data_IF_258103645441
#
_entry.id   IF_258103645441
#
_cell.length_a   1.000
_cell.length_b   1.000
_cell.length_c   1.000
_cell.angle_alpha   90.00
_cell.angle_beta   90.00
_cell.angle_gamma   90.00
#
_symmetry.space_group_name_H-M   'P 1'
#
loop_
_entity.id
_entity.type
_entity.pdbx_description
1 polymer ?
#
# COMPACT_ATOMS: atom_id res chain seq x y z
N UNK A 1 -3.92 -26.05 3.63
CA UNK A 1 -5.22 -24.98 4.17
C UNK A 1 -3.72 -23.76 3.63
N UNK A 2 -2.30 -23.78 4.11
CA UNK A 2 -1.98 -22.71 3.78
C UNK A 2 -1.61 -22.52 2.20
N UNK A 3 -1.54 -23.74 1.65
CA UNK A 3 -1.47 -23.26 -0.50
C UNK A 3 -2.60 -22.84 -1.08
N UNK A 4 -4.05 -23.41 -0.08
CA UNK A 4 -4.99 -22.59 -0.83
C UNK A 4 -5.22 -21.21 -0.16
N UNK A 5 -4.70 -21.12 0.65
CA UNK A 5 -5.19 -19.08 0.98
C UNK A 5 -4.39 -18.19 -0.07
N UNK A 6 -3.09 -19.32 -0.47
CA UNK A 6 -2.00 -18.31 -1.38
C UNK A 6 -2.25 -18.38 -2.42
N UNK A 7 -3.36 -19.37 -3.18
CA UNK A 7 -3.60 -19.63 -4.41
C UNK A 7 -4.94 -18.68 -4.32
N UNK A 8 -5.45 -18.18 -3.50
CA UNK A 8 -6.63 -16.96 -3.96
C UNK A 8 -5.99 -15.93 -3.26
N UNK A 9 -5.17 -16.06 -3.21
CA UNK A 9 -4.46 -14.40 -2.89
C UNK A 9 -3.80 -13.48 -4.33
N UNK A 10 -4.33 -12.25 -4.53
CA UNK A 10 -3.95 -11.76 -5.67
C UNK A 10 -3.13 -10.65 -5.05
N UNK A 11 -2.21 -9.73 -5.48
CA UNK A 11 -1.55 -8.48 -5.39
C UNK A 11 -1.20 -7.27 -6.74
N UNK A 12 -1.24 -6.06 -6.35
CA UNK A 12 -0.57 -4.96 -7.23
C UNK A 12 0.11 -4.46 -6.63
N UNK A 13 1.23 -3.54 -7.29
CA UNK A 13 2.28 -2.68 -6.99
C UNK A 13 1.92 -1.40 -7.96
N UNK A 14 2.12 -0.55 -7.40
CA UNK A 14 2.21 1.18 -7.46
C UNK A 14 3.17 1.68 -7.41
N UNK A 15 4.14 2.25 -8.64
CA UNK A 15 5.16 3.10 -8.85
C UNK A 15 5.00 4.12 -9.15
N UNK A 16 4.93 5.53 -8.22
CA UNK A 16 5.27 6.64 -7.86
C UNK A 16 6.96 7.30 -8.42
N UNK A 17 6.72 7.88 -9.71
CA UNK A 17 7.61 8.75 -10.12
C UNK A 17 7.26 10.21 -10.83
N UNK A 18 8.71 11.35 -11.07
CA UNK A 18 8.12 12.36 -11.28
C UNK A 18 8.81 12.10 -12.82
N UNK A 19 8.44 13.02 -13.93
CA UNK A 19 9.11 13.29 -15.22
C UNK A 19 8.65 14.56 -15.95
N UNK A 20 9.63 15.61 -16.28
CA UNK A 20 9.44 16.75 -17.02
C UNK A 20 8.16 17.15 -17.72
N UNK A 21 7.04 17.69 -16.96
CA UNK A 21 6.01 18.11 -17.91
C UNK A 21 6.47 19.35 -19.41
N UNK A 22 5.86 18.51 -20.09
CA UNK A 22 6.07 19.06 -21.47
C UNK A 22 6.82 18.94 -22.22
N UNK A 23 7.94 17.40 -22.28
CA UNK A 23 8.62 17.10 -23.09
C UNK A 23 8.28 16.81 -24.41
N UNK A 24 7.24 16.92 -24.83
CA UNK A 24 6.12 16.76 -25.91
C UNK A 24 6.51 18.12 -26.66
N UNK A 25 6.79 18.29 -28.06
CA UNK A 25 7.22 19.65 -28.86
C UNK A 25 5.46 20.19 -28.77
N UNK A 26 5.44 21.16 -28.30
CA UNK A 26 4.25 22.22 -28.14
C UNK A 26 3.64 22.96 -27.50
N UNK A 27 3.86 24.60 -28.28
CA UNK A 27 2.95 25.46 -26.92
C UNK A 27 1.24 24.92 -26.43
N UNK A 28 1.20 23.93 -25.65
CA UNK A 28 0.37 24.26 -24.91
C UNK A 28 0.21 25.82 -24.11
N UNK A 29 -1.08 26.76 -23.92
CA UNK A 29 -0.64 27.32 -22.58
C UNK A 29 -1.84 26.96 -21.17
N UNK A 30 -2.95 25.81 -21.43
CA UNK A 30 -2.73 25.01 -20.66
C UNK A 30 -2.01 23.84 -19.31
N UNK A 31 -1.67 24.01 -18.43
CA UNK A 31 -1.07 23.07 -17.80
C UNK A 31 -1.88 21.49 -17.49
N UNK A 32 -3.06 21.76 -17.36
CA UNK A 32 -3.89 20.16 -17.71
C UNK A 32 -3.71 19.81 -18.53
N UNK A 33 -3.83 20.25 -20.22
CA UNK A 33 -3.54 19.67 -20.97
C UNK A 33 -2.11 19.44 -21.31
N UNK A 34 -1.15 20.14 -20.74
CA UNK A 34 0.47 19.88 -21.24
C UNK A 34 0.75 18.49 -20.29
N UNK A 35 0.00 18.52 -18.72
CA UNK A 35 0.19 17.04 -17.90
C UNK A 35 -0.36 15.86 -18.77
N UNK A 36 -1.44 16.02 -19.39
CA UNK A 36 -1.84 14.94 -20.28
C UNK A 36 -1.34 14.31 -21.26
N UNK A 37 -0.45 14.94 -22.38
CA UNK A 37 0.35 14.82 -23.21
C UNK A 37 1.41 14.14 -22.76
N UNK A 38 2.33 14.63 -21.75
CA UNK A 38 2.77 14.48 -21.22
C UNK A 38 2.94 12.90 -20.87
N UNK A 39 1.32 12.66 -19.90
CA UNK A 39 0.87 11.18 -19.13
C UNK A 39 1.00 9.86 -20.69
N UNK A 40 0.70 10.71 -21.94
CA UNK A 40 0.15 9.57 -23.09
C UNK A 40 1.31 9.85 -23.17
N UNK A 41 2.34 10.39 -23.61
CA UNK A 41 3.39 9.90 -24.56
C UNK A 41 4.80 9.13 -23.80
N UNK A 42 4.45 9.30 -22.55
CA UNK A 42 5.23 8.49 -21.65
C UNK A 42 4.82 7.16 -21.72
N UNK A 43 3.32 7.11 -21.41
CA UNK A 43 3.01 5.49 -22.01
C UNK A 43 2.88 4.89 -23.18
N UNK A 44 2.73 5.73 -24.13
CA UNK A 44 3.39 5.18 -25.54
C UNK A 44 4.37 4.51 -25.64
N UNK A 45 5.72 5.41 -25.06
CA UNK A 45 7.03 5.08 -24.74
C UNK A 45 7.44 3.76 -23.93
N UNK A 46 6.45 3.77 -23.11
CA UNK A 46 6.59 2.71 -21.91
C UNK A 46 5.91 1.20 -22.87
N UNK A 47 4.86 1.40 -23.59
CA UNK A 47 3.91 0.32 -24.29
C UNK A 47 4.77 -0.21 -25.57
N UNK A 48 6.01 0.90 -26.19
CA UNK A 48 7.04 0.38 -27.48
C UNK A 48 7.98 -0.21 -26.51
N UNK A 49 8.82 0.04 -25.37
CA UNK A 49 10.01 -0.29 -24.99
C UNK A 49 9.80 -2.12 -24.23
N UNK A 50 8.58 -1.75 -23.21
CA UNK A 50 8.03 -2.78 -22.43
C UNK A 50 7.64 -4.02 -23.64
N UNK A 51 8.02 -4.61 -24.53
CA UNK A 51 7.30 -5.76 -25.19
C UNK A 51 6.64 -6.30 -24.80
N UNK A 52 5.66 -6.85 -25.21
CA UNK A 52 4.40 -8.36 -24.53
C UNK A 52 4.22 -7.68 -23.11
N UNK A 53 4.16 -6.30 -23.09
CA UNK A 53 3.57 -5.77 -21.86
C UNK A 53 2.02 -4.96 -22.36
N UNK A 54 0.57 -5.29 -21.71
CA UNK A 54 -0.24 -4.46 -21.78
C UNK A 54 -0.16 -3.40 -21.39
N UNK A 55 0.07 -2.25 -21.84
CA UNK A 55 0.05 -0.69 -21.74
C UNK A 55 -1.07 -0.05 -21.76
N UNK A 56 -1.50 0.71 -20.44
CA UNK A 56 -2.60 1.92 -21.26
C UNK A 56 -2.63 3.34 -19.86
N UNK A 57 -3.45 3.76 -20.40
CA UNK A 57 -3.15 5.16 -19.83
C UNK A 57 -4.93 5.72 -19.07
N UNK A 58 -5.11 6.91 -18.40
CA UNK A 58 -6.51 7.61 -17.99
C UNK A 58 -6.36 8.42 -19.03
N UNK A 59 -8.07 8.78 -19.29
CA UNK A 59 -8.10 9.73 -20.38
C UNK A 59 -9.02 10.57 -19.27
N UNK A 60 -9.88 11.81 -19.32
CA UNK A 60 -9.80 13.09 -18.36
C UNK A 60 -11.32 12.45 -18.94
N UNK A 61 -12.58 12.67 -17.69
CA UNK A 61 -13.81 12.59 -18.09
C UNK A 61 -14.26 13.57 -19.04
N UNK A 62 -14.49 12.99 -20.01
CA UNK A 62 -15.79 13.57 -21.37
C UNK A 62 -16.78 14.34 -21.11
N UNK A 63 -17.17 14.74 -19.73
CA UNK A 63 -18.27 15.38 -19.96
C UNK A 63 -19.13 16.16 -20.41
N UNK A 64 -18.00 17.07 -21.74
CA UNK A 64 -18.33 18.30 -21.86
C UNK A 64 -18.10 18.35 -23.73
N UNK A 65 -17.11 17.48 -23.98
CA UNK A 65 -16.46 17.50 -25.31
C UNK A 65 -15.99 15.91 -25.52
N UNK A 66 -15.91 15.92 -26.87
CA UNK A 66 -15.57 14.53 -28.04
C UNK A 66 -14.19 13.97 -27.40
N UNK A 67 -13.17 14.52 -27.36
CA UNK A 67 -11.90 13.78 -26.88
C UNK A 67 -11.10 14.87 -25.50
N UNK A 68 -9.79 14.38 -25.33
CA UNK A 68 -8.80 15.04 -24.57
C UNK A 68 -7.69 14.65 -25.19
N UNK A 69 -6.14 14.98 -24.85
CA UNK A 69 -5.31 14.99 -25.39
C UNK A 69 -4.58 13.80 -25.66
N UNK A 70 -5.20 12.85 -23.94
CA UNK A 70 -4.90 11.14 -24.43
C UNK A 70 -5.42 10.98 -25.39
N UNK A 71 -7.07 10.45 -25.73
CA UNK A 71 -8.04 10.27 -26.71
C UNK A 71 -7.62 10.73 -27.82
N UNK A 72 -7.31 12.09 -28.34
CA UNK A 72 -6.88 12.63 -29.13
C UNK A 72 -6.12 11.38 -30.47
N UNK A 73 -6.62 11.15 -31.60
CA UNK A 73 -5.86 10.10 -32.59
C UNK A 73 -5.66 8.74 -31.98
N UNK A 74 -6.52 8.51 -30.72
CA UNK A 74 -6.38 7.29 -30.34
C UNK A 74 -7.81 6.47 -30.02
N UNK A 75 -8.86 6.72 -31.02
CA UNK A 75 -10.11 6.92 -30.70
C UNK A 75 -10.15 4.92 -31.04
N UNK A 76 -9.68 4.21 -31.53
CA UNK A 76 -9.61 2.71 -32.03
C UNK A 76 -9.18 1.84 -30.50
N UNK A 77 -8.48 2.64 -29.89
CA UNK A 77 -8.04 2.17 -29.02
C UNK A 77 -8.02 2.34 -27.54
N UNK A 78 -9.61 2.82 -27.36
CA UNK A 78 -10.43 2.96 -26.40
C UNK A 78 -10.93 1.76 -25.89
N UNK A 79 -10.92 1.08 -24.82
CA UNK A 79 -11.59 -0.52 -24.95
C UNK A 79 -12.62 -0.03 -23.44
N UNK A 80 -12.62 1.29 -22.96
CA UNK A 80 -13.52 1.32 -21.81
C UNK A 80 -13.35 3.03 -21.37
N UNK A 81 -14.92 3.55 -20.70
CA UNK A 81 -14.51 4.84 -20.82
C UNK A 81 -13.93 5.57 -19.61
N UNK A 82 -12.60 6.10 -19.88
CA UNK A 82 -11.20 6.74 -18.96
C UNK A 82 -10.55 6.18 -19.28
N UNK A 83 -10.37 4.78 -20.14
CA UNK A 83 -8.90 3.99 -20.53
C UNK A 83 -8.88 4.07 -22.11
N UNK A 84 -7.58 4.26 -22.45
CA UNK A 84 -6.95 4.29 -23.92
C UNK A 84 -5.68 3.12 -23.44
N UNK A 85 -5.70 2.34 -24.36
CA UNK A 85 -4.56 0.80 -25.09
C UNK A 85 -3.81 1.41 -25.23
N UNK A 86 -2.28 1.46 -25.40
CA UNK A 86 -1.39 2.11 -26.58
C UNK A 86 -0.75 0.40 -26.51
N UNK A 87 -0.79 -0.64 -26.11
CA UNK A 87 -0.09 -1.68 -26.46
C UNK A 87 -0.64 -1.91 -27.32
N UNK A 88 -0.52 -3.09 -28.44
CA UNK A 88 -1.13 -4.06 -29.27
C UNK A 88 -1.30 -5.14 -28.27
N UNK A 89 -0.74 -5.74 -27.33
CA UNK A 89 -0.84 -6.61 -26.68
C UNK A 89 -2.43 -6.62 -25.61
N UNK A 90 -3.64 -7.33 -26.08
CA UNK A 90 -4.79 -7.31 -25.10
C UNK A 90 -4.46 -8.27 -24.14
N UNK A 91 -4.85 -8.38 -23.07
CA UNK A 91 -4.67 -9.49 -22.03
C UNK A 91 -6.35 -10.20 -22.47
N UNK A 92 -6.34 -11.46 -22.05
CA UNK A 92 -7.68 -12.57 -21.51
C UNK A 92 -8.72 -11.06 -21.43
N UNK A 93 -10.07 -10.73 -21.98
CA UNK A 93 -10.75 -10.07 -21.19
C UNK A 93 -11.67 -10.69 -20.45
N UNK A 94 -11.53 -10.77 -18.62
CA UNK A 94 -12.35 -11.30 -18.05
C UNK A 94 -13.80 -10.32 -17.29
N UNK A 95 -15.07 -10.72 -17.41
CA UNK A 95 -16.04 -10.02 -17.49
C UNK A 95 -16.14 -9.79 -15.67
N UNK A 96 -15.14 -10.46 -14.90
CA UNK A 96 -15.05 -10.23 -13.14
C UNK A 96 -14.56 -9.24 -12.95
N UNK A 97 -13.18 -8.78 -14.00
CA UNK A 97 -12.35 -7.91 -13.56
C UNK A 97 -12.74 -6.59 -14.37
N UNK A 98 -12.49 -5.50 -13.77
CA UNK A 98 -12.94 -3.62 -14.43
C UNK A 98 -11.40 -3.94 -15.03
N UNK A 99 -11.81 -3.38 -16.47
CA UNK A 99 -10.58 -3.24 -17.41
C UNK A 99 -9.22 -2.28 -16.98
N UNK A 100 -9.20 -1.32 -15.93
CA UNK A 100 -8.48 -0.80 -15.95
C UNK A 100 -7.42 -1.62 -15.36
N UNK A 101 -7.09 -2.88 -14.16
CA UNK A 101 -6.89 -3.77 -14.35
C UNK A 101 -6.30 -4.64 -14.64
N UNK A 102 -6.00 -4.63 -15.77
CA UNK A 102 -5.64 -5.76 -16.84
C UNK A 102 -4.30 -5.14 -17.19
N UNK A 103 -4.03 -3.91 -17.11
CA UNK A 103 -2.86 -3.32 -17.91
C UNK A 103 -2.20 -2.92 -16.81
N UNK A 104 -0.99 -2.53 -17.30
CA UNK A 104 -0.02 -1.66 -16.54
C UNK A 104 -0.59 0.22 -17.41
N UNK A 105 -1.38 0.40 -16.00
CA UNK A 105 -1.69 1.49 -15.75
C UNK A 105 -1.09 2.86 -15.81
N UNK A 106 -0.34 3.27 -16.58
CA UNK A 106 -0.05 5.35 -16.59
C UNK A 106 -0.99 6.36 -16.51
N UNK A 107 -1.18 6.41 -14.97
CA UNK A 107 -1.78 7.62 -14.68
C UNK A 107 -0.84 8.70 -13.77
N UNK A 108 -1.88 9.87 -13.21
CA UNK A 108 -1.17 10.98 -12.83
C UNK A 108 -1.37 11.22 -11.06
N UNK A 109 0.05 11.31 -10.49
CA UNK A 109 -0.19 11.40 -9.33
C UNK A 109 0.12 12.77 -8.31
N UNK A 110 -0.25 13.16 -7.65
CA UNK A 110 -0.62 14.75 -6.87
C UNK A 110 1.44 14.37 -6.55
N UNK A 111 2.60 14.54 -6.59
CA UNK A 111 3.46 14.45 -6.38
C UNK A 111 4.00 15.80 -5.89
N UNK A 112 4.99 15.97 -5.11
CA UNK A 112 6.03 17.09 -5.20
C UNK A 112 7.45 17.23 -5.26
N UNK A 113 7.70 18.57 -5.80
CA UNK A 113 9.07 18.30 -6.81
C UNK A 113 9.82 19.51 -5.98
N UNK A 114 9.67 19.59 -4.52
CA UNK A 114 10.09 20.66 -3.78
C UNK A 114 11.19 21.49 -4.10
N UNK A 115 12.39 20.27 -4.98
CA UNK A 115 13.43 20.92 -5.01
C UNK A 115 14.18 21.02 -6.27
N UNK A 116 13.59 20.87 -7.18
CA UNK A 116 13.66 21.32 -8.58
C UNK A 116 13.28 21.87 -9.23
N UNK A 117 14.15 22.98 -10.33
CA UNK A 117 13.87 23.53 -11.13
C UNK A 117 12.86 23.22 -12.53
N UNK A 118 11.63 23.92 -13.05
CA UNK A 118 11.26 23.64 -13.85
C UNK A 118 9.52 22.82 -13.17
N UNK A 119 9.03 22.56 -14.44
CA UNK A 119 7.68 21.92 -14.56
C UNK A 119 8.11 20.55 -14.57
N UNK A 120 7.06 19.66 -13.20
CA UNK A 120 7.59 18.44 -13.40
C UNK A 120 6.09 17.90 -13.03
N UNK A 121 5.55 16.63 -14.07
CA UNK A 121 4.36 15.42 -13.61
C UNK A 121 4.56 14.34 -12.69
N UNK A 122 3.62 14.13 -12.01
CA UNK A 122 3.85 13.04 -10.86
C UNK A 122 2.85 12.35 -12.02
N UNK A 123 3.82 10.67 -11.97
CA UNK A 123 2.82 9.95 -12.81
C UNK A 123 3.30 8.45 -11.66
N UNK A 124 1.82 7.57 -11.78
CA UNK A 124 2.13 6.44 -11.29
C UNK A 124 1.92 5.34 -12.76
N UNK A 125 3.06 4.20 -12.06
CA UNK A 125 2.27 2.84 -12.77
C UNK A 125 1.25 2.20 -12.02
N UNK A 126 0.62 1.30 -11.89
CA UNK A 126 -0.28 0.49 -11.29
C UNK A 126 -0.20 -0.45 -12.20
N UNK A 127 -0.04 -1.60 -11.63
CA UNK A 127 0.22 -2.71 -12.08
C UNK A 127 -1.42 -3.68 -12.14
N UNK A 128 -1.51 -4.49 -13.67
CA UNK A 128 -2.72 -5.42 -13.32
C UNK A 128 -2.68 -6.03 -12.28
N UNK A 129 -3.85 -6.55 -11.53
CA UNK A 129 -4.09 -7.73 -10.49
C UNK A 129 -3.00 -8.97 -11.09
N UNK A 130 -1.77 -9.33 -10.05
CA UNK A 130 -0.58 -9.95 -10.23
C UNK A 130 -1.12 -11.31 -9.42
N UNK A 131 -0.90 -12.57 -9.58
CA UNK A 131 -1.07 -13.97 -9.20
C UNK A 131 0.11 -13.98 -8.38
N UNK A 132 -0.39 -15.11 -7.23
CA UNK A 132 1.23 -15.28 -6.41
C UNK A 132 2.01 -16.07 -7.49
N UNK A 133 1.98 -16.72 -8.57
CA UNK A 133 2.76 -17.23 -9.14
C UNK A 133 3.78 -16.17 -9.96
N UNK A 134 3.29 -14.99 -9.90
CA UNK A 134 4.36 -13.54 -10.45
C UNK A 134 4.96 -13.25 -9.56
N UNK A 135 4.91 -13.22 -8.27
CA UNK A 135 5.63 -13.11 -7.47
C UNK A 135 6.55 -14.75 -7.13
N UNK A 136 6.49 -15.40 -6.87
CA UNK A 136 6.97 -16.80 -6.93
C UNK A 136 8.08 -16.71 -7.86
N UNK A 137 7.61 -16.37 -8.84
CA UNK A 137 8.72 -16.71 -10.50
C UNK A 137 9.57 -14.93 -10.25
N UNK A 138 9.40 -14.45 -9.69
CA UNK A 138 10.51 -13.14 -9.46
C UNK A 138 10.00 -11.96 -10.19
N UNK A 139 8.61 -11.52 -10.09
CA UNK A 139 8.25 -10.56 -10.75
C UNK A 139 8.53 -9.94 -12.46
N UNK A 140 8.50 -11.12 -13.16
CA UNK A 140 9.12 -11.06 -14.69
C UNK A 140 8.37 -10.39 -15.02
N UNK A 141 6.73 -9.92 -15.60
CA UNK A 141 6.62 -8.74 -15.94
C UNK A 141 6.77 -7.23 -16.03
N UNK A 142 6.78 -6.98 -14.14
CA UNK A 142 7.30 -5.85 -13.25
C UNK A 142 8.56 -6.01 -14.05
N UNK A 143 9.40 -6.58 -13.92
CA UNK A 143 10.82 -6.12 -14.52
C UNK A 143 11.12 -5.57 -15.98
N UNK A 144 10.11 -6.37 -16.91
CA UNK A 144 9.93 -5.55 -18.10
C UNK A 144 9.74 -4.28 -18.11
N UNK A 145 8.79 -3.99 -16.96
CA UNK A 145 8.75 -2.50 -17.04
C UNK A 145 9.23 -1.60 -16.43
N UNK A 146 10.05 -2.09 -15.42
CA UNK A 146 11.43 -1.40 -14.73
C UNK A 146 12.41 -1.48 -15.78
N UNK A 147 12.57 -2.41 -16.39
CA UNK A 147 13.65 -2.16 -17.52
C UNK A 147 13.10 -1.21 -19.18
N UNK A 148 12.29 -0.92 -19.24
CA UNK A 148 11.47 0.00 -20.00
C UNK A 148 11.77 1.61 -19.56
N UNK A 149 11.19 1.35 -18.26
CA UNK A 149 11.72 2.47 -17.56
C UNK A 149 13.15 3.38 -17.09
N UNK A 150 14.23 2.40 -17.60
CA UNK A 150 15.03 2.87 -17.70
C UNK A 150 16.05 3.37 -18.95
N UNK A 151 14.89 2.26 -19.84
CA UNK A 151 15.39 2.82 -21.55
C UNK A 151 14.92 3.99 -22.25
N UNK A 152 14.00 4.41 -21.15
CA UNK A 152 12.93 5.77 -21.74
C UNK A 152 13.85 6.86 -22.37
N UNK A 153 13.76 7.53 -23.31
CA UNK A 153 14.15 8.92 -23.75
C UNK A 153 13.73 10.26 -22.78
N UNK A 154 12.59 10.16 -21.75
CA UNK A 154 12.33 10.70 -20.74
C UNK A 154 12.39 10.57 -19.61
N UNK A 155 13.15 11.72 -18.47
CA UNK A 155 14.00 11.85 -18.00
C UNK A 155 12.98 11.58 -16.53
N UNK A 156 13.44 10.29 -15.70
CA UNK A 156 12.49 9.77 -14.87
C UNK A 156 13.36 10.10 -13.46
N UNK A 157 12.61 10.63 -12.14
CA UNK A 157 13.08 11.19 -11.48
C UNK A 157 12.17 10.28 -10.02
N UNK A 158 12.74 10.00 -8.78
CA UNK A 158 12.02 9.68 -7.31
C UNK A 158 12.43 10.82 -6.43
N UNK A 159 12.05 10.68 -5.21
CA UNK A 159 12.21 11.48 -4.39
C UNK A 159 11.37 10.70 -3.58
N UNK A 160 11.61 11.31 -1.95
CA UNK A 160 11.07 11.34 -1.28
C UNK A 160 9.47 11.32 -0.94
N UNK A 161 9.11 12.07 -1.42
CA UNK A 161 7.17 12.24 -1.83
C UNK A 161 6.90 11.00 -2.90
N UNK A 162 7.71 10.30 -3.46
CA UNK A 162 7.62 8.89 -4.31
C UNK A 162 7.46 8.00 -3.37
N UNK A 163 6.53 7.57 -3.42
CA UNK A 163 5.93 6.03 -2.83
C UNK A 163 5.92 4.59 -3.65
N UNK A 164 6.45 2.99 -3.30
CA UNK A 164 6.04 2.14 -3.93
C UNK A 164 4.53 1.72 -2.93
N UNK A 165 3.51 1.41 -3.63
CA UNK A 165 2.57 0.55 -2.76
C UNK A 165 2.59 -0.57 -3.14
N UNK A 166 2.18 -1.47 -2.36
CA UNK A 166 1.65 -2.99 -2.73
C UNK A 166 0.17 -3.00 -2.08
N UNK A 167 -1.11 -3.33 -3.03
CA UNK A 167 -2.06 -3.61 -2.56
C UNK A 167 -2.19 -5.14 -2.77
N UNK A 168 -2.90 -5.41 -1.74
CA UNK A 168 -2.84 -7.55 -0.91
C UNK A 168 -4.53 -7.66 -0.89
N UNK A 169 -4.87 -8.62 -1.97
CA UNK A 169 -6.60 -8.90 -2.02
C UNK A 169 -6.52 -10.46 -2.13
N UNK A 170 -7.72 -10.51 -1.82
CA UNK A 170 -8.40 -12.22 -2.03
C UNK A 170 -9.21 -12.30 -2.97
N UNK A 171 -8.89 -13.75 -3.55
CA UNK A 171 -10.13 -13.60 -4.68
C UNK A 171 -11.80 -14.24 -4.29
N UNK A 172 -11.84 -14.41 -3.07
CA UNK A 172 -12.76 -15.05 -2.00
C UNK A 172 -13.50 -13.21 -1.33
N UNK A 173 -12.33 -12.36 -1.91
CA UNK A 173 -13.53 -10.85 -1.33
C UNK A 173 -12.81 -10.74 0.65
N UNK A 174 -12.52 -9.74 0.44
CA UNK A 174 -12.41 -9.40 2.01
C UNK A 174 -12.97 -9.35 3.12
N UNK A 175 -13.02 -9.94 4.05
CA UNK A 175 -14.20 -10.13 5.93
C UNK A 175 -13.08 -9.04 6.44
N UNK A 176 -14.14 -8.91 7.35
CA UNK A 176 -13.64 -7.32 8.56
C UNK A 176 -13.01 -8.46 9.57
N UNK A 177 -13.13 -9.95 9.38
CA UNK A 177 -12.19 -10.31 10.52
C UNK A 177 -11.04 -10.70 10.16
N UNK A 178 -10.56 -10.92 8.77
CA UNK A 178 -9.48 -10.60 8.30
C UNK A 178 -8.79 -9.54 8.88
N UNK A 179 -9.63 -8.16 7.98
CA UNK A 179 -9.16 -6.88 7.62
C UNK A 179 -8.41 -6.33 9.36
N UNK A 180 -9.18 -7.10 10.58
CA UNK A 180 -8.68 -7.10 12.13
C UNK A 180 -7.79 -7.51 12.15
N UNK A 181 -7.22 -8.63 11.67
CA UNK A 181 -5.78 -9.69 12.06
C UNK A 181 -4.84 -8.66 11.29
N UNK A 182 -4.96 -8.59 9.97
CA UNK A 182 -3.77 -7.55 9.45
C UNK A 182 -3.78 -6.48 9.98
N UNK A 183 -4.76 -5.47 10.02
CA UNK A 183 -4.18 -4.40 10.76
C UNK A 183 -3.81 -4.64 12.29
N UNK A 184 -4.30 -5.91 13.24
CA UNK A 184 -3.51 -6.21 13.98
C UNK A 184 -1.84 -6.43 14.62
N UNK A 185 -1.69 -7.24 12.73
CA UNK A 185 -0.20 -7.89 12.53
C UNK A 185 0.29 -6.47 11.99
N UNK A 186 -0.15 -5.17 11.52
CA UNK A 186 0.73 -4.48 10.79
C UNK A 186 0.93 -3.49 12.16
N UNK A 187 0.22 -3.46 13.14
CA UNK A 187 0.41 -2.23 14.26
C UNK A 187 1.33 -3.04 15.21
N UNK A 188 1.89 -4.36 15.56
CA UNK A 188 2.55 -5.27 16.02
C UNK A 188 3.98 -5.08 15.44
N UNK A 189 4.12 -4.87 13.83
CA UNK A 189 5.14 -5.66 13.43
C UNK A 189 5.91 -3.95 12.67
N UNK A 190 4.80 -2.52 12.67
CA UNK A 190 5.31 -1.58 11.71
C UNK A 190 6.29 -1.17 12.49
N UNK A 191 7.13 -0.76 13.49
CA UNK A 191 8.27 -0.26 14.36
C UNK A 191 9.70 -1.27 14.37
N UNK A 192 9.40 -2.63 14.22
CA UNK A 192 10.15 -3.68 14.12
C UNK A 192 10.83 -3.95 12.71
N UNK A 193 9.41 -4.26 12.25
CA UNK A 193 10.12 -4.58 10.79
C UNK A 193 9.93 -3.58 9.57
N UNK A 194 8.79 -2.75 9.17
CA UNK A 194 8.40 -2.23 8.58
C UNK A 194 8.85 -1.03 8.59
N UNK A 195 8.54 -0.07 9.70
CA UNK A 195 9.44 1.23 9.28
C UNK A 195 11.19 0.46 9.44
N UNK A 196 11.92 -0.21 10.16
CA UNK A 196 13.11 -0.66 10.34
C UNK A 196 13.76 -0.81 9.32
N UNK A 197 12.92 -1.46 8.16
CA UNK A 197 13.47 -1.82 6.96
C UNK A 197 13.56 -0.66 5.93
N UNK A 198 12.92 0.63 6.25
CA UNK A 198 13.26 2.03 5.46
C UNK A 198 14.58 2.46 5.80
N UNK A 199 15.07 3.70 4.61
CA UNK A 199 15.59 4.85 5.41
C UNK A 199 15.25 5.44 6.69
N UNK A 200 15.85 6.58 7.27
CA UNK A 200 15.31 7.13 8.49
C UNK A 200 14.34 8.48 8.11
N UNK A 201 15.28 9.03 6.75
CA UNK A 201 14.08 10.21 5.97
C UNK A 201 12.93 9.88 5.66
N UNK A 202 12.83 8.38 4.51
CA UNK A 202 11.38 8.27 4.41
C UNK A 202 10.50 7.28 5.98
N UNK A 203 10.57 6.89 6.43
CA UNK A 203 10.25 6.43 8.13
C UNK A 203 9.58 8.02 8.82
N UNK A 204 10.25 9.04 8.55
CA UNK A 204 9.52 10.61 9.15
C UNK A 204 8.78 11.09 8.13
N UNK A 205 8.40 10.60 7.02
CA UNK A 205 7.34 10.99 6.09
C UNK A 205 5.91 11.29 6.42
N UNK A 206 5.10 12.45 6.14
CA UNK A 206 3.35 12.15 6.11
C UNK A 206 3.09 10.44 5.64
N UNK A 207 3.37 10.10 4.22
CA UNK A 207 3.48 9.09 3.71
C UNK A 207 3.22 7.47 4.18
N UNK A 208 4.48 8.03 4.96
CA UNK A 208 4.65 6.19 5.90
C UNK A 208 4.42 6.33 7.12
N UNK A 209 3.56 7.37 8.19
CA UNK A 209 3.15 7.22 9.10
C UNK A 209 2.62 5.96 9.71
N UNK A 210 3.07 5.49 11.30
CA UNK A 210 2.55 4.58 11.66
C UNK A 210 0.94 4.24 12.14
N UNK A 211 0.06 3.80 11.64
CA UNK A 211 -1.11 3.83 12.00
C UNK A 211 -1.11 3.17 13.51
N UNK A 212 -0.09 2.53 14.40
CA UNK A 212 -0.48 2.56 15.27
C UNK A 212 -0.06 3.54 16.89
N UNK A 213 0.19 5.04 15.61
CA UNK A 213 0.37 6.00 16.70
C UNK A 213 -0.07 7.35 15.53
N UNK A 214 -0.69 7.20 14.30
CA UNK A 214 -0.85 8.43 13.97
C UNK A 214 -2.85 8.06 12.91
N UNK A 215 -2.84 7.04 13.18
CA UNK A 215 -4.27 6.52 12.74
C UNK A 215 -5.51 7.07 13.21
N UNK A 216 -6.57 7.57 13.29
CA UNK A 216 -7.68 8.20 14.04
C UNK A 216 -7.84 7.24 15.19
N UNK A 217 -7.30 5.45 15.03
CA UNK A 217 -7.79 5.01 16.29
C UNK A 217 -6.56 5.21 17.29
N UNK A 218 -5.44 5.25 17.23
CA UNK A 218 -4.73 5.89 18.31
C UNK A 218 -4.48 7.48 18.70
N UNK A 219 -5.17 8.88 18.12
CA UNK A 219 -5.23 9.42 18.51
C UNK A 219 -6.50 9.45 19.06
N UNK A 220 -7.60 8.75 19.00
CA UNK A 220 -8.47 8.89 20.05
C UNK A 220 -8.56 8.26 21.39
N UNK A 221 -7.54 7.28 21.51
CA UNK A 221 -6.32 7.06 22.52
C UNK A 221 -5.64 7.91 23.43
N UNK A 222 -5.24 8.58 22.92
CA UNK A 222 -3.93 9.81 22.91
C UNK A 222 -5.19 10.96 23.39
N UNK A 223 -6.01 11.21 22.91
CA UNK A 223 -6.98 12.43 23.78
C UNK A 223 -8.01 12.23 24.92
N UNK A 224 -7.64 11.09 25.76
CA UNK A 224 -8.14 10.37 27.02
C UNK A 224 -9.94 10.15 26.53
N UNK A 225 -10.51 10.11 25.20
CA UNK A 225 -11.62 9.67 25.07
C UNK A 225 -11.98 8.63 25.25
N UNK A 226 -11.22 7.56 25.95
CA UNK A 226 -11.86 6.39 26.34
C UNK A 226 -11.23 5.55 27.43
N UNK A 227 -12.38 5.57 28.22
CA UNK A 227 -12.22 4.99 29.93
C UNK A 227 -11.77 3.45 29.84
N UNK A 228 -12.01 3.22 30.88
CA UNK A 228 -11.78 1.64 31.74
C UNK A 228 -12.47 0.64 30.60
N UNK A 229 -13.65 0.99 30.38
CA UNK A 229 -14.96 -0.18 29.84
C UNK A 229 -14.64 -0.55 28.67
N UNK A 230 -13.65 0.13 27.53
CA UNK A 230 -13.45 -0.70 26.32
C UNK A 230 -12.38 -1.11 26.49
N UNK A 231 -11.70 -0.72 27.31
CA UNK A 231 -10.23 -1.70 27.51
C UNK A 231 -10.68 -3.17 28.54
N UNK A 232 -11.49 -3.63 28.96
CA UNK A 232 -11.97 -5.00 28.95
C UNK A 232 -11.88 -5.51 28.20
N UNK A 233 -11.30 -6.58 28.26
CA UNK A 233 -11.16 -7.66 26.67
C UNK A 233 -12.43 -8.65 27.03
N UNK A 234 -12.95 -8.43 28.07
CA UNK A 234 -14.44 -9.15 28.44
C UNK A 234 -15.12 -8.33 27.44
N UNK A 235 -15.48 -7.69 26.96
CA UNK A 235 -16.40 -6.54 26.60
C UNK A 235 -16.10 -6.94 24.80
N UNK A 236 -15.58 -7.83 24.13
CA UNK A 236 -14.73 -8.27 23.00
C UNK A 236 -15.24 -9.74 22.55
N UNK A 237 -16.20 -10.52 22.42
CA UNK A 237 -16.36 -12.09 21.97
C UNK A 237 -15.15 -12.20 21.38
N UNK A 238 -15.19 -11.67 19.92
CA UNK A 238 -14.22 -11.90 18.82
C UNK A 238 -12.20 -11.67 19.34
N UNK A 239 -12.06 -10.46 20.05
CA UNK A 239 -10.70 -10.19 20.26
C UNK A 239 -10.28 -11.54 21.03
N UNK A 240 -11.10 -12.02 22.00
CA UNK A 240 -11.08 -13.12 23.07
C UNK A 240 -10.42 -14.71 22.23
N UNK A 241 -11.69 -14.66 21.14
CA UNK A 241 -11.60 -15.75 19.96
C UNK A 241 -9.90 -15.89 19.45
N UNK A 242 -9.50 -14.50 18.72
CA UNK A 242 -8.28 -14.61 18.10
C UNK A 242 -7.20 -13.99 18.32
N UNK A 243 -7.37 -13.53 19.69
CA UNK A 243 -5.86 -12.49 20.48
C UNK A 243 -5.25 -13.46 21.59
N UNK A 244 -4.32 -13.19 21.60
CA UNK A 244 -4.12 -14.12 22.90
C UNK A 244 -4.44 -14.05 24.42
N UNK A 245 -4.73 -14.93 25.07
CA UNK A 245 -4.92 -14.43 26.43
C UNK A 245 -3.94 -13.75 26.96
N UNK A 246 -2.52 -13.51 26.85
CA UNK A 246 -1.60 -12.75 27.43
C UNK A 246 -1.89 -11.33 26.99
N UNK A 247 -3.15 -11.05 26.17
CA UNK A 247 -3.59 -9.62 25.70
C UNK A 247 -4.93 -9.42 26.18
N UNK A 248 -5.20 -10.44 26.35
CA UNK A 248 -6.94 -9.71 26.82
C UNK A 248 -6.57 -10.09 28.40
N UNK A 249 -6.12 -10.47 28.73
CA UNK A 249 -5.88 -10.74 30.65
C UNK A 249 -4.95 -9.56 31.45
N UNK A 250 -5.64 -8.30 30.95
CA UNK A 250 -5.18 -7.28 31.73
C UNK A 250 -4.08 -6.67 32.01
N UNK A 251 -3.15 -7.64 31.35
CA UNK A 251 -1.55 -8.17 31.34
C UNK A 251 -1.00 -7.37 29.83
N UNK A 252 -1.38 -6.52 29.09
CA UNK A 252 -0.70 -6.61 28.03
C UNK A 252 1.07 -6.23 28.02
N UNK A 253 1.67 -7.27 27.10
CA UNK A 253 3.07 -7.27 27.40
C UNK A 253 3.74 -5.61 27.57
N UNK A 254 4.56 -6.36 28.30
CA UNK A 254 5.30 -5.05 29.20
C UNK A 254 6.39 -4.67 28.46
N UNK A 255 6.69 -4.82 27.73
CA UNK A 255 7.97 -4.25 26.45
C UNK A 255 8.09 -4.68 25.02
N UNK A 256 7.22 -4.95 24.55
CA UNK A 256 7.42 -5.38 23.18
C UNK A 256 7.64 -4.07 22.05
N UNK A 257 7.23 -2.73 22.42
CA UNK A 257 7.06 -1.69 21.44
C UNK A 257 8.12 -0.70 21.30
N UNK A 258 9.10 -0.47 22.37
CA UNK A 258 9.74 1.05 22.42
C UNK A 258 10.85 0.90 22.85
N UNK A 259 12.16 1.09 22.74
CA UNK A 259 13.34 1.56 22.82
C UNK A 259 13.29 2.78 23.62
N UNK A 260 12.16 3.66 24.46
CA UNK A 260 12.38 4.66 25.05
C UNK A 260 12.89 4.42 26.17
N UNK A 261 13.68 5.50 26.72
CA UNK A 261 14.22 5.19 28.01
C UNK A 261 12.76 5.20 29.03
N UNK A 262 13.15 4.48 30.06
CA UNK A 262 12.14 4.31 31.39
C UNK A 262 11.76 5.77 32.11
N UNK A 263 10.68 6.03 31.02
CA UNK A 263 10.32 7.53 31.27
C UNK A 263 8.66 7.10 31.27
N UNK A 264 7.46 7.61 31.77
CA UNK A 264 6.39 7.56 31.91
C UNK A 264 5.76 7.68 29.99
N UNK A 265 6.65 7.65 29.64
CA UNK A 265 6.33 7.62 27.93
C UNK A 265 6.17 5.70 27.07
N UNK A 266 6.32 4.94 28.61
CA UNK A 266 6.71 3.79 27.95
C UNK A 266 4.66 3.10 28.28
N UNK A 267 4.55 3.31 29.18
CA UNK A 267 2.86 3.13 29.68
C UNK A 267 1.98 4.04 29.09
N UNK A 268 2.29 4.79 28.84
CA UNK A 268 1.65 5.33 27.59
C UNK A 268 1.85 5.27 26.23
N UNK A 269 2.68 4.49 25.68
CA UNK A 269 2.65 3.99 24.76
C UNK A 269 2.32 2.25 24.51
N UNK A 270 2.00 2.11 25.41
CA UNK A 270 2.03 0.62 25.69
C UNK A 270 -0.13 0.89 25.64
N UNK A 271 -0.35 1.73 26.42
CA UNK A 271 -1.87 2.00 26.67
C UNK A 271 -2.43 2.49 25.61
N UNK A 272 -1.91 2.99 24.86
CA UNK A 272 -2.15 3.62 23.14
C UNK A 272 -2.70 2.55 22.03
N UNK A 273 -1.31 1.64 22.24
CA UNK A 273 -1.38 0.44 21.20
C UNK A 273 -2.46 -0.16 21.77
N UNK A 274 -2.85 -0.68 23.07
CA UNK A 274 -3.85 -1.48 23.85
C UNK A 274 -5.24 -1.15 23.50
N UNK A 275 -5.73 -0.01 23.46
CA UNK A 275 -7.00 1.23 22.99
C UNK A 275 -6.80 0.86 21.67
N UNK A 276 -5.86 1.32 20.66
CA UNK A 276 -6.25 1.37 19.39
C UNK A 276 -6.13 -0.01 18.79
N UNK A 277 -6.03 -1.07 19.49
CA UNK A 277 -6.48 -2.41 19.35
C UNK A 277 -7.70 -2.90 19.98
N UNK A 278 -8.27 -2.17 21.09
CA UNK A 278 -9.60 -2.14 20.76
C UNK A 278 -10.57 -1.73 20.21
N UNK A 279 -10.22 -0.52 20.13
CA UNK A 279 -11.20 0.00 18.70
C UNK A 279 -11.03 -0.45 17.61
N UNK A 280 -10.17 -1.28 16.99
CA UNK A 280 -9.71 -2.26 15.79
C UNK A 280 -11.00 -2.92 15.98
N UNK A 281 -10.85 -3.83 16.93
CA UNK A 281 -11.35 -5.26 17.32
C UNK A 281 -13.23 -4.74 17.60
N UNK A 282 -13.16 -3.36 18.20
CA UNK A 282 -14.59 -3.05 18.23
C UNK A 282 -15.09 -2.52 17.03
N UNK A 283 -14.85 -1.94 15.98
CA UNK A 283 -15.21 -2.02 14.71
C UNK A 283 -16.54 -2.59 14.13
N UNK A 284 -17.57 -2.64 13.81
CA UNK A 284 -18.54 -3.41 13.37
C UNK A 284 -18.65 -4.11 11.99
N UNK A 285 -18.04 -2.85 10.54
CA UNK A 285 -18.06 -2.58 9.46
C UNK A 285 -16.80 -2.39 8.99
N UNK A 286 -16.37 -2.98 7.72
CA UNK A 286 -15.29 -2.88 6.85
C UNK A 286 -14.80 -0.65 6.80
N UNK A 287 -15.92 -0.74 6.93
CA UNK A 287 -15.91 0.54 6.27
C UNK A 287 -15.51 1.56 7.69
N UNK A 288 -15.64 1.26 8.92
CA UNK A 288 -15.49 1.52 10.40
C UNK A 288 -13.89 1.72 11.02
N UNK A 289 -13.76 0.46 9.92
CA UNK A 289 -12.39 -0.01 9.98
C UNK A 289 -11.18 0.89 9.20
N UNK A 290 -11.56 1.13 7.86
CA UNK A 290 -11.03 2.11 7.04
C UNK A 290 -11.10 3.39 7.34
N UNK A 291 -11.98 4.09 8.37
CA UNK A 291 -11.95 5.30 8.49
C UNK A 291 -11.29 5.37 9.26
N UNK A 292 -10.94 4.34 10.44
CA UNK A 292 -10.46 4.58 12.17
C UNK A 292 -8.91 4.13 11.97
N UNK A 293 -8.50 3.82 10.68
CA UNK A 293 -6.85 3.54 9.89
C UNK A 293 -6.46 4.78 9.55
N UNK A 294 -7.31 5.79 9.07
CA UNK A 294 -6.84 6.97 8.27
C UNK A 294 -6.33 7.93 9.56
N UNK A 295 -5.92 9.03 8.86
CA UNK A 295 -5.18 10.00 9.53
C UNK A 295 -6.18 11.26 9.49
N UNK A 296 -6.15 12.18 10.31
CA UNK A 296 -7.20 13.04 10.92
C UNK A 296 -7.70 13.89 9.54
N UNK A 297 -6.57 14.60 8.84
CA UNK A 297 -6.55 15.22 7.49
C UNK A 297 -7.31 14.45 6.53
N UNK A 298 -7.90 13.30 6.73
CA UNK A 298 -8.05 12.41 5.21
C UNK A 298 -6.86 11.85 4.66
N UNK A 299 -5.80 11.85 5.10
CA UNK A 299 -4.62 11.05 4.36
C UNK A 299 -4.77 9.58 4.86
N UNK A 300 -4.23 8.61 4.12
CA UNK A 300 -3.85 7.43 4.19
C UNK A 300 -2.50 7.19 5.54
N UNK A 301 -2.50 6.66 6.46
CA UNK A 301 -1.23 5.75 6.74
C UNK A 301 -0.79 5.04 6.10
N UNK A 302 0.60 4.38 6.90
CA UNK A 302 1.44 3.04 6.23
C UNK A 302 0.90 1.97 5.80
N UNK A 303 -0.75 1.79 6.29
CA UNK A 303 -1.69 0.69 5.78
C UNK A 303 -2.70 1.65 5.94
N UNK A 304 -3.32 1.25 4.61
CA UNK A 304 -4.89 1.37 4.45
C UNK A 304 -5.91 0.71 4.04
N UNK A 305 -7.34 0.33 4.11
CA UNK A 305 -7.77 -0.67 3.27
C UNK A 305 -8.96 0.29 2.16
N UNK A 306 -8.51 -0.87 1.14
CA UNK A 306 -9.34 0.14 -0.53
C UNK A 306 -10.06 -0.80 -0.63
N UNK A 307 -11.34 0.27 -0.05
CA UNK A 307 -12.62 -0.65 -0.28
C UNK A 307 -13.40 -0.47 -1.72
N UNK A 308 -13.97 -1.31 -2.25
CA UNK A 308 -14.49 -1.72 -3.92
C UNK A 308 -16.09 -2.32 -3.75
N UNK A 309 -16.59 -1.22 -4.66
CA UNK A 309 -18.04 -1.78 -4.64
C UNK A 309 -17.97 -3.43 -5.77
N UNK A 310 -18.91 -4.47 -4.75
CA UNK A 310 -18.71 -5.74 -5.43
C UNK A 310 -19.70 -5.13 -6.79
N UNK A 311 -18.85 -6.18 -7.61
CA UNK A 311 -19.09 -6.20 -8.97
C UNK A 311 -18.93 -4.85 -9.90
N UNK A 312 -18.29 -3.69 -8.91
CA UNK A 312 -18.23 -2.82 -9.97
C UNK A 312 -16.40 -2.14 -10.22
N UNK A 313 -15.98 -2.78 -8.94
CA UNK A 313 -14.40 -2.90 -8.89
C UNK A 313 -13.96 -0.80 -9.19
N UNK A 314 -15.31 0.00 -8.61
CA UNK A 314 -15.16 1.38 -8.30
C UNK A 314 -14.88 1.14 -6.45
N UNK A 315 -14.11 2.14 -6.06
CA UNK A 315 -14.23 2.95 -4.57
C UNK A 315 -15.67 3.96 -4.87
N UNK A 316 -16.24 3.45 -3.65
CA UNK A 316 -17.60 4.53 -3.43
C UNK A 316 -16.94 5.78 -3.59
N UNK A 317 -17.63 6.34 -4.49
CA UNK A 317 -17.59 7.67 -4.90
C UNK A 317 -18.51 8.76 -4.24
N UNK A 318 -18.74 10.16 -3.38
CA UNK A 318 -19.14 10.66 -3.30
C UNK A 318 -19.88 11.25 -4.65
N UNK A 319 -21.08 11.84 -4.31
CA UNK A 319 -21.88 12.90 -5.36
C UNK A 319 -20.94 13.68 -6.54
N UNK A 320 -19.65 14.30 -5.42
CA UNK A 320 -18.58 14.76 -6.15
C UNK A 320 -17.44 14.14 -7.05
N UNK A 321 -17.99 13.16 -7.17
CA UNK A 321 -16.92 11.51 -7.55
C UNK A 321 -15.19 11.55 -6.61
N UNK A 322 -15.27 12.08 -5.46
CA UNK A 322 -14.72 11.98 -4.62
C UNK A 322 -14.84 10.31 -3.64
N UNK A 323 -13.70 9.51 -3.49
CA UNK A 323 -14.35 8.54 -2.52
C UNK A 323 -14.86 8.80 -1.58
N UNK A 324 -15.59 8.53 -1.14
CA UNK A 324 -16.83 8.54 0.20
C UNK A 324 -15.80 9.40 1.35
N UNK A 325 -15.72 10.17 1.71
CA UNK A 325 -15.19 10.88 2.88
C UNK A 325 -16.52 11.17 3.44
N UNK A 326 -16.67 11.15 4.72
CA UNK A 326 -17.52 11.64 5.96
C UNK A 326 -18.83 12.14 5.30
N UNK A 327 -20.03 11.32 5.15
CA UNK A 327 -21.69 12.07 5.33
C UNK A 327 -22.34 10.53 5.71
N UNK A 328 -22.52 11.22 6.66
CA UNK A 328 -23.36 10.39 8.11
C UNK A 328 -24.89 10.11 7.48
N UNK A 329 -25.62 10.47 6.69
CA UNK A 329 -26.59 11.03 6.34
C UNK A 329 -27.60 9.83 4.85
N UNK A 330 -26.94 8.48 4.91
CA UNK A 330 -27.58 7.82 4.42
C UNK A 330 -28.79 6.79 4.92
N UNK A 331 -29.84 6.80 4.98
CA UNK A 331 -31.35 5.91 5.22
C UNK A 331 -31.29 4.68 4.75
N UNK A 332 -30.01 4.34 3.72
CA UNK A 332 -30.23 2.96 3.30
C UNK A 332 -29.21 1.75 4.01
N UNK A 333 -29.62 0.64 4.06
CA UNK A 333 -28.50 -0.36 4.56
C UNK A 333 -27.22 -0.41 4.10
N UNK A 334 -26.33 -0.16 4.78
CA UNK A 334 -24.85 -0.03 4.20
C UNK A 334 -24.60 -0.88 3.79
N UNK A 335 -23.78 -0.66 2.35
CA UNK A 335 -23.24 -1.53 1.60
C UNK A 335 -21.95 -2.32 2.61
N UNK A 336 -22.40 -3.64 3.12
CA UNK A 336 -21.15 -4.33 3.87
C UNK A 336 -19.41 -4.45 3.68
N UNK A 337 -19.76 -4.53 2.51
CA UNK A 337 -18.38 -4.66 1.71
C UNK A 337 -17.64 -6.01 1.48
N UNK A 338 -18.65 -6.42 2.59
CA UNK A 338 -18.15 -8.01 2.93
C UNK A 338 -18.13 -8.99 1.55
N UNK A 339 -16.74 -9.37 1.45
CA UNK A 339 -16.61 -10.68 0.13
C UNK A 339 -16.36 -9.79 -0.91
N UNK A 340 -16.40 -8.15 -0.70
CA UNK A 340 -15.77 -7.49 -2.18
C UNK A 340 -14.61 -7.32 -2.22
N UNK A 341 -13.81 -7.28 -3.47
CA UNK A 341 -12.60 -7.78 -4.06
C UNK A 341 -11.56 -6.27 -3.84
N UNK A 342 -11.88 -5.63 -2.58
CA UNK A 342 -11.44 -4.81 -1.90
C UNK A 342 -9.54 -5.10 -1.79
N UNK A 343 -8.49 -4.08 -1.22
CA UNK A 343 -7.24 -4.41 -0.75
C UNK A 343 -6.65 -3.97 0.34
N UNK A 344 -6.10 -4.32 0.99
CA UNK A 344 -4.89 -3.74 2.03
C UNK A 344 -3.77 -2.93 1.03
N UNK A 345 -3.59 -1.72 1.48
CA UNK A 345 -2.71 -0.81 0.82
C UNK A 345 -1.64 -0.70 1.65
N UNK A 346 0.33 -1.29 1.40
CA UNK A 346 0.84 -0.86 2.40
C UNK A 346 1.39 0.21 1.53
N UNK A 347 1.81 0.85 2.04
CA UNK A 347 2.61 2.10 1.41
C UNK A 347 3.93 3.22 2.30
N UNK A 348 4.86 1.98 2.95
CA UNK A 348 5.69 2.50 3.86
C UNK A 348 6.61 2.90 2.80
N UNK A 349 7.06 2.33 2.52
CA UNK A 349 8.77 2.13 1.44
C UNK A 349 8.71 3.80 -0.05
N UNK A 350 9.47 4.25 0.15
CA UNK A 350 9.46 5.07 -1.04
C UNK A 350 9.30 4.19 -2.19
N UNK A 351 9.32 4.94 -3.65
CA UNK A 351 9.47 4.45 -4.94
C UNK A 351 11.08 3.60 -4.77
N UNK A 352 10.97 2.45 -5.42
CA UNK A 352 12.60 1.53 -5.85
C UNK A 352 12.07 1.29 -7.24
N UNK A 353 13.81 1.43 -7.97
CA UNK A 353 13.43 0.85 -9.21
C UNK A 353 14.07 -0.51 -9.58
N UNK A 354 14.53 -0.98 -8.25
CA UNK A 354 15.11 -2.52 -7.82
C UNK A 354 13.86 -3.73 -7.58
N UNK A 355 13.79 -4.65 -8.50
CA UNK A 355 12.83 -5.68 -9.02
C UNK A 355 13.05 -6.05 -7.62
N UNK A 356 14.27 -6.35 -7.06
CA UNK A 356 14.61 -7.67 -6.12
C UNK A 356 14.18 -6.94 -4.27
N UNK A 357 14.03 -5.66 -4.56
CA UNK A 357 13.27 -4.97 -3.48
C UNK A 357 12.00 -5.18 -3.24
N UNK A 358 11.55 -4.82 -4.40
CA UNK A 358 9.82 -4.66 -4.82
C UNK A 358 9.38 -6.17 -4.52
N UNK A 359 9.83 -6.85 -4.99
CA UNK A 359 9.79 -8.55 -4.75
C UNK A 359 9.70 -8.82 -3.28
N UNK A 360 10.63 -8.70 -2.26
CA UNK A 360 11.09 -8.87 -1.69
C UNK A 360 10.19 -8.45 -0.13
N UNK A 361 9.79 -7.05 -0.31
CA UNK A 361 8.94 -6.49 -0.19
C UNK A 361 7.05 -6.59 -0.10
N UNK A 362 6.99 -6.97 -1.53
CA UNK A 362 5.59 -7.46 -2.16
C UNK A 362 5.69 -8.46 -1.49
N UNK A 363 6.14 -10.09 -1.29
CA UNK A 363 6.57 -10.63 -0.68
C UNK A 363 6.37 -10.69 1.24
N UNK A 364 6.52 -9.43 2.05
CA UNK A 364 6.52 -9.54 3.07
C UNK A 364 4.74 -9.01 3.34
N UNK A 365 4.61 -8.04 2.43
CA UNK A 365 3.21 -7.26 2.57
C UNK A 365 1.58 -9.16 2.26
N UNK A 366 2.25 -9.95 1.28
CA UNK A 366 1.54 -10.76 1.42
C UNK A 366 1.68 -12.12 2.05
N UNK A 367 2.61 -12.18 3.06
CA UNK A 367 2.61 -12.59 3.75
C UNK A 367 2.30 -12.50 5.27
N UNK A 368 2.17 -10.91 5.28
CA UNK A 368 1.13 -10.78 6.79
C UNK A 368 -0.35 -10.80 6.30
N UNK A 369 -0.95 -10.27 5.18
CA UNK A 369 -2.31 -11.14 4.84
C UNK A 369 -2.32 -12.39 4.96
N UNK A 370 -1.27 -13.32 4.00
CA UNK A 370 -1.69 -15.07 4.36
C UNK A 370 -1.85 -15.36 6.04
N UNK A 371 -0.92 -14.78 6.98
CA UNK A 371 -0.96 -14.96 8.12
C UNK A 371 -1.94 -14.84 9.04
N UNK A 372 -2.91 -13.40 8.61
CA UNK A 372 -3.77 -12.79 9.32
C UNK A 372 -5.04 -13.99 8.62
N UNK A 373 -5.21 -14.51 7.50
CA UNK A 373 -6.29 -15.53 7.24
C UNK A 373 -6.02 -17.30 8.11
N UNK A 374 -5.14 -17.26 8.92
CA UNK A 374 -5.00 -18.36 9.65
C UNK A 374 -6.34 -18.34 10.66
N UNK A 375 -6.41 -19.68 11.23
CA UNK A 375 -7.68 -19.97 12.06
C UNK A 375 -7.18 -19.14 13.21
N UNK A 376 -8.87 -19.03 14.14
CA UNK A 376 -8.23 -18.22 15.45
C UNK A 376 -7.03 -19.07 16.56
N UNK A 377 -7.09 -20.18 16.67
CA UNK A 377 -6.52 -20.61 17.39
C UNK A 377 -4.62 -20.89 17.04
N UNK A 378 -4.39 -20.50 15.71
CA UNK A 378 -3.06 -20.28 15.05
C UNK A 378 -2.68 -19.10 15.06
N UNK A 379 -3.83 -18.12 15.02
CA UNK A 379 -3.41 -16.45 14.24
C UNK A 379 -3.05 -16.34 16.39
N UNK A 380 -3.44 -16.36 17.58
CA UNK A 380 -3.41 -16.21 18.60
C UNK A 380 -1.86 -16.75 18.84
N UNK A 381 -2.10 -17.83 18.27
CA UNK A 381 -0.79 -18.50 18.79
C UNK A 381 0.85 -17.72 17.74
N UNK A 382 0.82 -17.06 16.70
CA UNK A 382 1.38 -16.33 16.29
C UNK A 382 1.79 -15.23 16.87
N UNK A 383 0.43 -14.50 17.14
CA UNK A 383 1.07 -13.15 17.52
C UNK A 383 1.73 -13.72 19.50
N UNK A 384 1.37 -14.86 19.79
CA UNK A 384 2.52 -14.72 21.03
C UNK A 384 3.54 -14.95 21.03
N UNK A 385 4.07 -16.05 20.01
CA UNK A 385 5.29 -15.90 19.18
C UNK A 385 5.77 -14.73 19.10
N UNK A 386 5.41 -13.99 18.49
CA UNK A 386 5.77 -12.56 17.85
C UNK A 386 6.04 -11.71 19.29
N UNK A 387 5.12 -11.25 20.27
CA UNK A 387 5.30 -10.86 21.21
C UNK A 387 6.45 -11.50 22.00
N UNK A 388 6.47 -12.61 22.23
CA UNK A 388 7.42 -13.21 22.42
C UNK A 388 9.32 -12.95 22.18
N UNK A 389 9.13 -12.95 20.97
CA UNK A 389 10.79 -12.34 20.19
C UNK A 389 10.61 -10.89 20.25
N UNK A 390 9.89 -10.07 20.28
CA UNK A 390 9.86 -8.64 20.62
C UNK A 390 9.89 -8.25 21.95
N UNK A 391 9.99 -8.56 22.76
CA UNK A 391 10.27 -8.81 24.17
C UNK A 391 11.76 -9.15 24.16
N UNK A 392 12.10 -9.60 23.67
CA UNK A 392 13.69 -10.13 23.78
C UNK A 392 14.57 -9.36 22.67
N UNK A 393 14.38 -8.53 22.03
CA UNK A 393 14.71 -7.57 21.21
C UNK A 393 16.03 -6.96 21.99
N UNK A 394 16.87 -7.09 21.72
CA UNK A 394 18.16 -6.12 22.48
C UNK A 394 18.47 -5.34 21.17
N UNK A 395 18.97 -5.10 20.22
CA UNK A 395 19.07 -4.48 19.03
C UNK A 395 18.29 -4.61 17.89
N UNK A 396 18.33 -3.65 16.61
CA UNK A 396 17.85 -3.88 15.57
C UNK A 396 18.12 -4.72 14.74
N UNK A 397 19.22 -5.33 14.93
CA UNK A 397 20.00 -6.20 13.57
C UNK A 397 19.49 -8.01 14.09
N UNK A 398 19.65 -7.86 15.31
CA UNK A 398 19.06 -9.24 15.97
C UNK A 398 17.46 -9.66 16.55
N UNK A 399 17.13 -8.17 16.15
CA UNK A 399 15.58 -8.40 16.50
C UNK A 399 14.79 -8.94 14.93
N UNK A 400 15.14 -8.27 13.60
CA UNK A 400 15.13 -8.92 12.59
C UNK A 400 15.60 -10.15 11.97
N UNK A 401 16.38 -10.73 12.44
CA UNK A 401 16.79 -12.21 12.58
C UNK A 401 15.81 -13.16 12.91
N UNK A 402 15.37 -12.53 14.65
CA UNK A 402 14.30 -13.31 14.88
C UNK A 402 13.26 -13.29 15.09
N UNK A 403 12.55 -12.39 14.26
CA UNK A 403 11.04 -12.14 13.18
C UNK A 403 10.87 -12.95 12.09
N UNK A 404 12.66 -13.02 11.61
CA UNK A 404 12.03 -13.18 10.24
C UNK A 404 11.40 -14.81 10.14
N UNK A 405 12.28 -16.14 10.79
CA UNK A 405 11.42 -17.63 11.12
C UNK A 405 9.59 -17.37 11.67
N UNK A 406 9.76 -16.69 12.59
CA UNK A 406 8.05 -16.55 12.84
C UNK A 406 7.16 -15.95 11.74
N UNK A 407 7.99 -15.13 10.90
CA UNK A 407 6.94 -14.97 9.63
C UNK A 407 7.14 -15.84 8.55
N UNK A 408 8.25 -16.58 8.66
CA UNK A 408 8.67 -17.70 7.55
C UNK A 408 9.15 -17.37 6.62
N UNK A 409 9.98 -16.22 6.53
CA UNK A 409 10.76 -15.30 5.50
C UNK A 409 11.91 -15.08 5.54
N UNK A 410 13.01 -16.17 6.31
CA UNK A 410 14.03 -16.80 6.75
C UNK A 410 15.10 -16.77 5.52
N UNK A 411 14.37 -16.85 4.45
CA UNK A 411 15.27 -16.84 3.34
C UNK A 411 15.36 -15.28 2.83
N UNK A 412 14.66 -14.21 3.35
CA UNK A 412 15.06 -12.95 2.63
C UNK A 412 16.24 -11.87 4.04
N UNK A 413 16.73 -13.06 5.01
CA UNK A 413 17.52 -11.91 6.17
C UNK A 413 18.46 -11.80 5.33
N UNK A 414 19.12 -12.49 3.92
CA UNK A 414 20.85 -11.63 3.22
C UNK A 414 20.45 -10.31 2.85
N UNK A 415 19.20 -10.55 1.94
CA UNK A 415 18.83 -9.77 1.19
C UNK A 415 18.55 -7.86 2.22
N UNK A 416 17.66 -8.14 2.94
CA UNK A 416 17.65 -7.48 3.70
C UNK A 416 18.90 -6.65 4.55
N UNK A 417 19.55 -7.72 5.31
CA UNK A 417 20.94 -6.95 5.33
C UNK A 417 21.91 -6.31 4.42
N UNK A 418 21.54 -6.89 3.31
CA UNK A 418 22.85 -6.08 2.35
C UNK A 418 21.81 -4.42 2.61
N UNK A 419 20.41 -4.32 1.80
CA UNK A 419 19.81 -3.40 1.72
C UNK A 419 19.86 -2.21 2.69
N UNK A 420 20.36 -3.01 3.78
CA UNK A 420 20.13 -1.85 5.28
C UNK A 420 21.75 -1.07 5.55
N UNK A 421 22.86 -2.38 4.89
CA UNK A 421 23.98 -1.37 4.39
C UNK A 421 23.88 -0.40 3.64
N UNK A 422 22.91 -0.59 1.99
CA UNK A 422 23.16 0.39 1.49
C UNK A 422 22.46 1.50 1.61
N UNK A 423 21.54 1.61 2.66
CA UNK A 423 20.74 2.90 3.00
C UNK A 423 21.72 3.39 4.38
N UNK A 424 22.55 3.11 4.85
CA UNK A 424 23.80 3.01 5.61
C UNK A 424 24.61 4.22 5.03
N UNK A 425 25.20 3.51 3.85
CA UNK A 425 25.80 4.47 2.49
C UNK A 425 25.11 5.52 2.21
N UNK A 426 23.84 6.59 2.57
CA UNK A 426 22.99 7.11 2.22
C UNK A 426 22.35 6.69 0.82
N UNK A 427 22.58 5.53 0.51
CA UNK A 427 21.59 4.78 -0.70
C UNK A 427 20.41 4.52 -0.52
N UNK A 428 19.71 5.37 -0.48
CA UNK A 428 17.81 5.24 0.01
C UNK A 428 17.08 4.75 -0.86
N UNK A 429 16.94 4.94 -2.42
CA UNK A 429 16.48 4.83 -3.52
C UNK A 429 17.61 3.87 -4.68
N UNK A 430 17.46 2.95 -4.81
CA UNK A 430 18.84 2.29 -5.89
C UNK A 430 18.44 2.51 -7.06
N UNK A 431 19.17 2.33 -7.61
CA UNK A 431 19.29 3.55 -9.09
C UNK A 431 18.96 4.44 -9.67
N UNK A 432 19.44 5.35 -8.37
CA UNK A 432 19.76 6.57 -9.01
C UNK A 432 20.83 7.41 -8.85
N UNK A 433 21.01 8.52 -9.42
CA UNK A 433 22.14 9.19 -9.26
C UNK A 433 21.85 10.27 -8.47
N UNK A 434 22.65 11.03 -7.51
CA UNK A 434 23.31 11.91 -6.59
C UNK A 434 21.53 12.60 -6.78
N UNK A 435 21.36 13.03 -7.85
CA UNK A 435 20.11 14.50 -7.92
C UNK A 435 18.80 13.38 -7.68
N UNK A 436 18.64 12.15 -7.50
CA UNK A 436 17.58 11.19 -8.09
C UNK A 436 16.68 11.07 -9.35
N UNK A 437 17.73 11.43 -9.97
CA UNK A 437 17.32 10.81 -11.80
C UNK A 437 18.04 9.41 -11.71
N UNK A 438 16.89 9.00 -12.78
CA UNK A 438 17.01 7.31 -13.18
C UNK A 438 18.45 6.64 -13.93
N UNK A 439 18.95 6.05 -13.25
CA UNK A 439 20.19 5.80 -14.24
C UNK A 439 19.82 4.72 -15.40
N UNK A 440 20.18 5.11 -16.49
CA UNK A 440 19.92 3.75 -17.70
C UNK A 440 20.16 2.08 -17.83
#
# INVERSE_FOLDING_TARGET
MAQSIRQDMTFGVELEFLTPTGAVDGLADDKNELRLRTRKAFATEMALLAKHTPVATLCADHKDGPTCAVCDESADAIIHPGVVVLSQERPPQTSSVHPRYQYFLVQHECLSSLDIQGEWTGLEISTPILDMSELDDGLPRLSRVLSALRKTGMRVLANESCGLHIHVGTRSGMRLMHAKKVATLVALLEHHVLLALLPYRRSETFSSRSIGQFSRFARQMSRGYVYKDMLAADSHPAMNEHLPPSWTSKRLPRRPWTRLPLTMKFLLVAALFAGALALIWSSGTLVELQDGLHMREGGRAGVALYLREPGQGKPPLDSNGLPRSDDHDLQGTEPTYEGAQSTYEFRFPQMSFDGDFIKHWAELCCKMVELAMLPAPQFAALLERLTGVLEGIEDKESGLQNIWPVLGLQHQSPFWAAQLRRQEMDEDISHLDERGFLLP
#
